data_IF_198502068781
#
_entry.id   IF_198502068781
#
_cell.length_a   1.000
_cell.length_b   1.000
_cell.length_c   1.000
_cell.angle_alpha   90.00
_cell.angle_beta   90.00
_cell.angle_gamma   90.00
#
_symmetry.space_group_name_H-M   'P 1'
#
loop_
_entity.id
_entity.type
_entity.pdbx_description
1 polymer ?
#
# COMPACT_ATOMS: atom_id res chain seq x y z
N UNK A 1 -22.65 28.52 12.62
CA UNK A 1 -23.65 27.42 12.22
C UNK A 1 -23.21 26.37 11.23
N UNK A 2 -22.42 25.70 11.69
CA UNK A 2 -21.01 24.29 11.39
C UNK A 2 -22.54 23.53 10.47
N UNK A 3 -22.15 23.13 9.20
CA UNK A 3 -23.01 21.65 9.05
C UNK A 3 -21.91 21.08 8.47
N UNK A 4 -21.17 20.40 8.88
CA UNK A 4 -20.85 18.92 8.29
C UNK A 4 -21.22 17.44 7.89
N UNK A 5 -21.47 17.84 7.06
CA UNK A 5 -21.91 16.88 6.05
C UNK A 5 -21.48 15.52 5.97
N UNK A 6 -20.85 14.61 7.27
CA UNK A 6 -19.86 13.50 6.88
C UNK A 6 -20.69 12.24 5.94
N UNK A 7 -20.18 12.41 4.71
CA UNK A 7 -20.69 11.14 3.40
C UNK A 7 -20.48 10.04 3.97
N UNK A 8 -20.55 8.84 4.32
CA UNK A 8 -20.23 7.33 4.38
C UNK A 8 -20.54 6.95 3.06
N UNK A 9 -19.75 6.41 2.62
CA UNK A 9 -20.39 5.76 1.69
C UNK A 9 -19.71 3.49 2.12
N UNK A 10 -20.68 3.04 2.55
CA UNK A 10 -20.72 1.31 2.13
C UNK A 10 -20.87 0.70 0.65
N UNK A 11 -19.63 0.35 0.47
CA UNK A 11 -19.61 -0.54 -0.89
C UNK A 11 -19.72 -1.97 -0.64
N UNK A 12 -20.96 -2.33 -0.72
CA UNK A 12 -20.99 -4.21 -0.52
C UNK A 12 -20.78 -4.37 -1.58
N UNK A 13 -19.94 -5.69 -1.52
CA UNK A 13 -19.12 -7.03 -2.69
C UNK A 13 -20.80 -7.62 -3.34
N UNK A 14 -20.86 -8.11 -4.25
CA UNK A 14 -21.34 -9.29 -4.67
C UNK A 14 -20.82 -8.70 -6.84
N UNK A 15 -20.21 -10.18 -7.07
CA UNK A 15 -20.46 -11.93 -7.55
C UNK A 15 -19.09 -12.07 -8.28
N UNK A 16 -18.44 -12.89 -8.17
CA UNK A 16 -17.45 -13.74 -8.92
C UNK A 16 -18.33 -15.01 -9.79
N UNK A 17 -18.66 -14.31 -11.08
CA UNK A 17 -19.67 -15.61 -11.90
C UNK A 17 -18.98 -16.51 -12.18
N UNK A 18 -19.05 -18.21 -12.22
CA UNK A 18 -18.96 -19.18 -12.52
C UNK A 18 -19.86 -19.93 -12.89
N UNK A 19 -19.86 -20.16 -14.36
CA UNK A 19 -20.87 -20.84 -14.81
C UNK A 19 -20.76 -22.61 -14.99
N UNK A 20 -21.69 -23.39 -14.49
CA UNK A 20 -21.37 -24.71 -14.78
C UNK A 20 -22.65 -25.47 -14.42
N UNK A 21 -23.19 -26.37 -16.02
CA UNK A 21 -23.30 -27.65 -16.15
C UNK A 21 -24.85 -27.69 -15.38
N UNK A 22 -25.93 -27.80 -16.24
CA UNK A 22 -26.93 -28.64 -15.82
C UNK A 22 -26.74 -30.16 -16.29
N UNK A 23 -27.41 -30.18 -14.93
CA UNK A 23 -28.34 -32.08 -15.30
C UNK A 23 -29.62 -32.19 -14.18
N UNK A 24 -30.46 -32.31 -14.82
CA UNK A 24 -31.48 -32.72 -14.36
C UNK A 24 -31.57 -34.26 -13.90
N UNK A 25 -32.83 -34.36 -12.88
CA UNK A 25 -33.86 -35.57 -12.77
C UNK A 25 -34.10 -36.12 -11.43
N UNK A 26 -35.37 -36.05 -11.33
CA UNK A 26 -36.19 -36.87 -11.17
C UNK A 26 -36.89 -36.25 -9.50
N UNK A 27 -37.61 -36.81 -8.83
CA UNK A 27 -39.11 -36.90 -9.31
C UNK A 27 -40.49 -36.10 -8.20
N UNK A 28 -40.95 -36.01 -8.69
CA UNK A 28 -42.73 -35.50 -8.25
C UNK A 28 -42.98 -35.49 -6.64
N UNK A 29 -43.94 -34.77 -6.34
CA UNK A 29 -44.32 -34.52 -4.80
C UNK A 29 -45.88 -35.28 -5.19
N UNK A 30 -46.27 -36.27 -3.71
CA UNK A 30 -47.37 -36.10 -3.37
C UNK A 30 -47.72 -37.41 -2.41
N UNK A 31 -48.61 -37.01 -1.50
CA UNK A 31 -50.09 -38.29 -1.03
C UNK A 31 -49.67 -37.16 0.60
N UNK A 32 -51.45 -36.93 0.91
CA UNK A 32 -52.14 -36.35 2.01
C UNK A 32 -52.58 -37.57 2.35
N UNK A 33 -52.94 -37.38 3.73
CA UNK A 33 -53.96 -38.15 4.44
C UNK A 33 -53.79 -39.39 5.43
N UNK A 34 -54.27 -38.73 6.77
CA UNK A 34 -54.89 -39.49 7.76
C UNK A 34 -54.99 -39.80 8.93
N UNK A 35 -55.75 -39.10 9.92
CA UNK A 35 -56.25 -39.57 11.17
C UNK A 35 -55.36 -40.25 12.39
N UNK A 36 -55.74 -39.63 13.54
CA UNK A 36 -56.03 -40.04 14.98
C UNK A 36 -55.73 -39.84 15.88
N UNK A 37 -56.40 -39.82 17.09
CA UNK A 37 -56.87 -39.17 18.07
C UNK A 37 -55.55 -39.17 18.98
N UNK A 38 -55.53 -38.44 20.03
CA UNK A 38 -54.96 -38.33 21.80
C UNK A 38 -53.80 -39.03 22.50
N UNK A 39 -52.87 -38.72 23.26
CA UNK A 39 -52.27 -38.37 24.42
C UNK A 39 -51.92 -39.66 25.02
N UNK A 40 -50.72 -39.69 25.24
CA UNK A 40 -50.14 -39.91 26.84
C UNK A 40 -48.82 -40.12 26.52
N UNK A 41 -47.85 -39.15 27.70
CA UNK A 41 -46.99 -39.80 28.16
C UNK A 41 -45.41 -39.67 27.18
N UNK A 42 -44.94 -38.80 27.67
CA UNK A 42 -43.53 -38.82 27.32
C UNK A 42 -42.42 -37.73 28.46
N UNK A 43 -41.93 -38.05 29.25
CA UNK A 43 -41.15 -37.41 30.26
C UNK A 43 -39.92 -37.09 29.54
N UNK A 44 -39.47 -35.94 28.46
CA UNK A 44 -38.39 -35.47 28.23
C UNK A 44 -37.47 -35.46 29.20
N UNK A 45 -36.58 -36.65 29.83
CA UNK A 45 -35.03 -36.15 30.12
C UNK A 45 -34.32 -35.91 29.43
N UNK A 46 -34.13 -34.66 28.98
CA UNK A 46 -32.99 -34.06 28.47
C UNK A 46 -31.77 -34.47 28.79
N UNK A 47 -31.25 -36.00 28.54
CA UNK A 47 -29.75 -36.29 28.48
C UNK A 47 -29.17 -35.11 28.05
N UNK A 48 -28.56 -34.39 28.64
CA UNK A 48 -27.56 -33.26 28.05
C UNK A 48 -26.23 -34.16 27.64
N UNK A 49 -26.49 -33.93 25.73
CA UNK A 49 -25.47 -34.28 25.13
C UNK A 49 -24.68 -33.04 25.01
N UNK A 50 -23.20 -33.25 25.46
CA UNK A 50 -22.42 -32.40 24.99
C UNK A 50 -22.14 -32.58 23.96
N UNK A 51 -22.32 -31.33 23.14
CA UNK A 51 -21.59 -31.33 21.53
C UNK A 51 -20.14 -31.18 21.61
N UNK A 52 -18.93 -31.95 21.73
CA UNK A 52 -17.84 -31.98 21.77
C UNK A 52 -17.35 -31.32 20.40
N UNK A 53 -17.38 -30.18 19.90
CA UNK A 53 -17.04 -29.67 18.83
C UNK A 53 -15.31 -29.43 18.41
N UNK A 54 -14.91 -30.06 17.89
CA UNK A 54 -13.69 -30.09 17.53
C UNK A 54 -13.17 -28.80 16.49
N UNK A 55 -12.97 -27.98 17.82
CA UNK A 55 -12.27 -26.59 17.33
C UNK A 55 -10.71 -26.86 16.89
N UNK A 56 -10.24 -25.77 15.53
CA UNK A 56 -8.98 -25.37 15.49
C UNK A 56 -8.24 -25.88 16.79
N UNK A 57 -6.97 -26.26 16.88
CA UNK A 57 -6.61 -25.91 17.99
C UNK A 57 -6.12 -24.34 18.44
N UNK A 58 -6.20 -23.24 19.40
CA UNK A 58 -6.02 -22.48 19.71
C UNK A 58 -4.63 -21.58 19.23
N UNK A 59 -4.97 -20.58 18.59
CA UNK A 59 -3.90 -19.84 18.19
C UNK A 59 -2.47 -19.83 18.79
N UNK A 60 -1.28 -20.22 19.27
CA UNK A 60 -0.27 -20.02 19.49
C UNK A 60 -0.46 -18.25 19.43
N UNK A 61 -0.53 -18.17 20.91
CA UNK A 61 -0.38 -16.76 21.41
C UNK A 61 1.24 -16.34 21.26
N UNK A 62 1.45 -15.26 20.19
CA UNK A 62 2.70 -14.76 20.52
C UNK A 62 2.60 -13.46 21.52
N UNK A 63 4.25 -13.70 21.86
CA UNK A 63 3.43 -12.94 23.64
C UNK A 63 4.09 -11.26 23.12
N UNK A 64 3.44 -10.40 23.92
CA UNK A 64 3.94 -9.30 23.54
C UNK A 64 5.25 -8.51 22.89
N UNK A 65 6.06 -9.25 23.54
CA UNK A 65 7.19 -8.96 23.31
C UNK A 65 7.78 -8.84 21.70
N UNK A 66 7.05 -10.61 21.13
CA UNK A 66 7.01 -10.44 19.46
C UNK A 66 6.64 -9.26 18.43
N UNK A 67 5.56 -8.90 18.82
CA UNK A 67 5.01 -7.88 18.29
C UNK A 67 5.80 -6.15 18.58
N UNK A 68 6.33 -6.38 19.91
CA UNK A 68 7.37 -4.82 20.10
C UNK A 68 8.31 -5.20 19.31
N UNK A 69 9.02 -6.50 19.01
CA UNK A 69 10.13 -6.84 18.40
C UNK A 69 9.82 -6.82 16.92
N UNK A 70 9.28 -7.13 16.25
CA UNK A 70 8.68 -6.60 14.64
C UNK A 70 8.38 -5.24 14.26
N UNK A 71 8.29 -4.61 15.49
CA UNK A 71 7.84 -3.18 15.05
C UNK A 71 8.86 -2.52 15.41
N UNK A 72 10.21 -2.84 16.41
CA UNK A 72 11.34 -1.89 16.24
C UNK A 72 12.09 -2.32 15.40
N UNK A 73 12.57 -4.14 15.01
CA UNK A 73 13.08 -4.55 13.32
C UNK A 73 12.75 -3.26 12.48
N UNK A 74 11.21 -3.49 12.29
CA UNK A 74 10.67 -2.78 10.87
C UNK A 74 11.07 -1.42 11.11
N UNK A 75 11.05 -0.50 12.53
CA UNK A 75 11.69 0.89 12.38
C UNK A 75 13.09 0.96 12.14
N UNK A 76 13.78 0.17 12.77
CA UNK A 76 15.31 0.30 12.42
C UNK A 76 15.36 -0.55 10.58
N UNK A 77 14.84 -1.40 10.37
CA UNK A 77 15.25 -1.49 8.68
C UNK A 77 14.93 -0.22 7.76
N UNK A 78 13.23 0.57 8.70
CA UNK A 78 13.52 1.56 7.99
C UNK A 78 14.30 2.92 8.15
N UNK A 79 15.01 3.23 9.28
CA UNK A 79 15.71 4.01 9.70
C UNK A 79 17.12 3.85 8.64
N UNK A 80 17.30 2.43 8.34
CA UNK A 80 18.77 2.09 7.45
C UNK A 80 18.27 2.55 5.96
N UNK A 81 17.40 2.30 5.67
CA UNK A 81 16.85 2.13 3.88
C UNK A 81 16.89 3.98 4.33
N UNK A 82 16.23 4.69 4.87
CA UNK A 82 16.50 6.03 4.21
C UNK A 82 17.60 6.46 4.53
N UNK A 83 18.28 5.94 5.59
CA UNK A 83 20.09 6.54 5.74
C UNK A 83 20.89 6.25 4.29
N UNK A 84 20.37 5.11 3.87
CA UNK A 84 21.16 4.60 2.47
C UNK A 84 20.69 5.41 1.14
N UNK A 85 19.04 5.65 0.92
CA UNK A 85 18.68 6.55 -0.08
C UNK A 85 19.22 7.71 0.11
N UNK A 86 19.25 8.36 1.53
CA UNK A 86 20.32 9.84 1.64
C UNK A 86 21.61 9.63 1.16
N UNK A 87 21.97 8.61 0.95
CA UNK A 87 23.55 8.74 1.25
C UNK A 87 23.78 8.36 -0.71
N UNK A 88 22.58 7.60 -1.06
CA UNK A 88 22.75 7.40 -2.75
C UNK A 88 22.72 8.83 -3.20
N UNK A 89 21.54 9.24 -2.44
CA UNK A 89 21.28 11.03 -3.80
C UNK A 89 22.28 12.01 -3.39
N UNK A 90 22.94 12.08 -2.33
CA UNK A 90 24.32 12.78 -2.15
C UNK A 90 25.79 12.41 -2.80
N UNK A 91 25.73 11.01 -3.32
CA UNK A 91 26.83 10.55 -4.13
C UNK A 91 26.47 10.99 -5.70
N UNK A 92 25.10 10.70 -5.92
CA UNK A 92 24.35 10.97 -7.18
C UNK A 92 24.28 13.09 -7.42
N UNK A 93 24.05 13.86 -6.25
CA UNK A 93 24.37 15.36 -6.53
C UNK A 93 25.93 15.22 -6.83
N UNK A 94 26.80 14.97 -6.00
CA UNK A 94 28.22 15.25 -6.15
C UNK A 94 28.78 14.52 -8.18
N UNK A 95 28.35 13.80 -8.49
CA UNK A 95 28.44 13.41 -9.58
C UNK A 95 28.06 14.23 -10.45
N UNK A 96 26.80 14.88 -10.09
CA UNK A 96 26.16 15.32 -11.39
C UNK A 96 26.83 17.17 -10.94
N UNK A 97 27.52 17.38 -10.16
CA UNK A 97 28.04 18.57 -10.12
C UNK A 97 29.29 18.74 -10.36
N UNK A 98 30.21 17.77 -10.55
CA UNK A 98 31.47 17.60 -11.07
C UNK A 98 31.02 17.49 -12.65
N UNK A 99 30.12 16.98 -13.12
CA UNK A 99 29.84 17.04 -14.53
C UNK A 99 29.27 18.56 -14.63
N UNK A 100 29.12 19.77 -13.67
CA UNK A 100 28.61 20.79 -14.17
C UNK A 100 30.14 21.61 -14.17
N UNK A 101 30.95 21.03 -13.68
CA UNK A 101 32.18 21.59 -13.76
C UNK A 101 33.18 21.24 -15.20
N UNK A 102 32.87 19.87 -15.50
CA UNK A 102 33.18 19.76 -16.60
C UNK A 102 32.67 20.20 -17.75
N UNK A 103 31.55 20.61 -17.74
CA UNK A 103 30.81 21.68 -18.53
C UNK A 103 31.48 23.20 -18.87
N UNK A 104 32.60 23.42 -17.92
CA UNK A 104 33.03 24.67 -17.52
C UNK A 104 32.50 25.55 -16.82
N UNK A 105 31.85 25.11 -16.25
CA UNK A 105 31.16 25.69 -14.65
C UNK A 105 31.80 25.83 -13.56
N UNK A 106 32.33 27.05 -13.24
CA UNK A 106 33.49 27.12 -12.08
C UNK A 106 33.01 27.08 -10.55
N UNK A 107 33.33 26.44 -9.94
CA UNK A 107 33.19 26.26 -8.13
C UNK A 107 32.66 27.83 -7.65
N UNK A 108 31.84 28.02 -7.09
CA UNK A 108 31.70 29.06 -6.57
C UNK A 108 31.06 30.25 -7.51
N UNK A 109 30.52 29.56 -8.90
CA UNK A 109 30.23 30.66 -9.91
C UNK A 109 28.59 30.65 -9.74
N UNK A 110 27.83 31.85 -9.73
CA UNK A 110 26.04 31.82 -9.29
C UNK A 110 25.45 30.71 -9.97
N UNK A 111 25.47 30.18 -11.67
CA UNK A 111 25.06 28.77 -12.14
C UNK A 111 25.75 27.53 -11.78
N UNK A 112 26.59 27.19 -10.33
CA UNK A 112 27.40 26.70 -9.78
C UNK A 112 25.93 26.03 -8.68
N UNK A 113 26.16 27.30 -7.85
CA UNK A 113 25.04 27.63 -6.90
C UNK A 113 23.58 27.09 -7.23
N UNK A 114 23.66 27.44 -8.03
CA UNK A 114 21.95 27.27 -9.11
C UNK A 114 22.09 25.89 -9.24
N UNK A 115 22.80 25.53 -10.24
CA UNK A 115 23.16 23.81 -10.06
C UNK A 115 22.60 22.89 -8.73
N UNK A 116 23.78 23.51 -7.75
CA UNK A 116 23.63 22.68 -6.24
C UNK A 116 22.05 23.16 -5.78
N UNK A 117 21.54 24.11 -5.90
CA UNK A 117 19.92 24.29 -5.22
C UNK A 117 18.84 22.81 -6.37
N UNK A 118 18.94 23.01 -7.94
CA UNK A 118 18.02 22.78 -8.59
C UNK A 118 18.46 20.73 -8.63
N UNK A 119 19.47 20.39 -7.92
CA UNK A 119 19.88 19.03 -8.01
C UNK A 119 19.29 18.36 -6.87
N UNK A 120 18.77 19.34 -5.65
CA UNK A 120 18.31 18.69 -4.57
C UNK A 120 16.42 18.06 -5.14
N UNK A 121 16.64 18.31 -6.18
CA UNK A 121 15.02 17.57 -6.79
C UNK A 121 15.41 16.23 -7.82
N UNK A 122 15.39 15.31 -7.43
CA UNK A 122 15.31 13.73 -8.32
C UNK A 122 14.95 13.64 -9.12
N UNK A 123 13.70 14.71 -10.00
CA UNK A 123 13.09 14.59 -11.25
C UNK A 123 14.16 15.61 -12.12
N UNK A 124 14.53 16.85 -11.33
CA UNK A 124 15.65 17.71 -11.93
C UNK A 124 17.05 17.36 -12.18
N UNK A 125 17.51 16.43 -11.40
CA UNK A 125 18.67 15.23 -12.20
C UNK A 125 18.60 14.26 -12.66
N UNK A 126 16.86 13.97 -12.99
CA UNK A 126 16.94 13.12 -14.03
C UNK A 126 17.53 13.92 -15.29
N UNK A 127 16.12 14.78 -15.02
CA UNK A 127 16.37 15.44 -16.46
C UNK A 127 16.87 16.19 -16.68
N UNK A 128 18.56 16.74 -16.50
CA UNK A 128 19.71 16.74 -16.02
C UNK A 128 20.54 16.36 -17.25
N UNK A 129 20.44 15.07 -17.05
CA UNK A 129 21.39 13.57 -17.74
C UNK A 129 20.75 13.54 -19.05
N UNK A 130 19.91 14.28 -18.95
CA UNK A 130 19.15 13.73 -20.57
C UNK A 130 19.55 14.61 -21.47
N UNK A 131 20.54 15.87 -20.69
CA UNK A 131 20.29 16.99 -21.69
C UNK A 131 21.85 17.30 -21.87
N UNK A 132 22.07 17.10 -23.43
CA UNK A 132 23.34 17.72 -24.47
C UNK A 132 22.93 18.38 -25.35
N UNK A 133 24.34 18.99 -25.99
CA UNK A 133 25.58 19.42 -25.40
C UNK A 133 25.56 20.10 -24.14
N UNK A 134 26.99 20.24 -23.73
CA UNK A 134 27.08 21.32 -22.24
C UNK A 134 26.53 22.61 -22.12
N UNK A 135 26.42 22.93 -23.38
CA UNK A 135 25.81 24.66 -24.05
C UNK A 135 24.45 24.39 -23.43
N UNK A 136 23.64 23.77 -23.65
CA UNK A 136 21.80 23.42 -23.39
C UNK A 136 21.90 22.63 -21.80
N UNK A 137 22.97 21.86 -20.96
CA UNK A 137 22.76 22.26 -19.88
C UNK A 137 22.70 23.48 -18.91
N UNK A 138 23.80 23.87 -19.32
CA UNK A 138 23.83 25.08 -18.58
C UNK A 138 23.12 26.62 -19.08
N UNK A 139 22.38 26.67 -19.96
CA UNK A 139 21.08 26.63 -20.27
C UNK A 139 19.93 26.42 -19.78
N UNK A 140 19.37 25.43 -19.34
CA UNK A 140 18.28 24.55 -18.87
C UNK A 140 18.71 24.94 -17.17
N UNK A 141 19.95 24.84 -17.01
CA UNK A 141 20.33 25.46 -15.63
C UNK A 141 19.45 27.24 -14.92
N UNK A 142 19.24 27.49 -16.32
CA UNK A 142 19.19 29.70 -15.89
C UNK A 142 17.55 29.27 -16.16
N UNK A 143 17.12 28.87 -17.08
CA UNK A 143 15.60 28.98 -17.99
C UNK A 143 15.05 28.26 -16.61
N UNK A 144 15.21 27.02 -15.77
CA UNK A 144 14.40 26.15 -14.56
C UNK A 144 14.39 27.44 -13.61
N UNK A 145 15.58 28.06 -13.23
CA UNK A 145 15.95 28.47 -12.26
C UNK A 145 15.12 29.96 -12.10
N UNK A 146 14.80 30.21 -13.45
CA UNK A 146 13.99 31.67 -13.35
C UNK A 146 12.45 31.64 -13.69
N UNK A 147 12.27 30.13 -13.87
CA UNK A 147 10.91 29.84 -14.14
C UNK A 147 10.02 29.40 -12.77
N UNK A 148 11.39 28.92 -11.76
CA UNK A 148 11.05 28.19 -10.35
C UNK A 148 10.69 29.33 -9.27
N UNK A 149 10.77 30.71 -9.99
CA UNK A 149 10.65 31.66 -8.96
C UNK A 149 9.62 32.69 -9.71
N UNK A 150 8.92 32.39 -10.82
CA UNK A 150 7.27 33.18 -11.25
C UNK A 150 6.38 32.70 -10.77
N UNK A 151 6.17 31.30 -9.92
CA UNK A 151 4.73 31.17 -9.07
C UNK A 151 4.60 31.72 -8.20
#
# INVERSE_FOLDING_TARGET
MDTEEGTMLCVGGIGERTPSGGSDDNLTPMSNDNVGLSSAGRVAQRAGKEQVVDSPPPKKSKNMEYYVGCISESMLERSRNESSVLRGEQDEMKELLRLVEEDGVAQGSELYFIATDLFRSAARRAAFRCIYPAENRKAWLRWTWDNARKK
#
